data_IF_484726248512
#
_entry.id   IF_484726248512
#
_cell.length_a   1.000
_cell.length_b   1.000
_cell.length_c   1.000
_cell.angle_alpha   90.00
_cell.angle_beta   90.00
_cell.angle_gamma   90.00
#
_symmetry.space_group_name_H-M   'P 1'
#
loop_
_entity.id
_entity.type
_entity.pdbx_description
1 polymer ?
#
# COMPACT_ATOMS: atom_id res chain seq x y z
N UNK A 1 -0.52 9.86 -5.64
CA UNK A 1 -1.86 8.59 -5.70
C UNK A 1 -0.58 7.29 -5.71
N UNK A 2 -0.83 6.43 -4.35
CA UNK A 2 0.49 5.43 -4.21
C UNK A 2 -0.14 4.08 -5.35
N UNK A 3 0.79 4.31 -6.47
CA UNK A 3 1.04 3.26 -7.05
C UNK A 3 1.71 1.65 -6.75
N UNK A 4 1.38 0.81 -7.36
CA UNK A 4 1.23 -0.24 -6.46
C UNK A 4 2.29 -0.91 -7.10
N UNK A 5 3.45 -1.40 -7.08
CA UNK A 5 4.73 -1.64 -7.77
C UNK A 5 4.36 -3.28 -8.50
N UNK A 6 3.55 -4.14 -7.84
CA UNK A 6 3.63 -5.55 -8.23
C UNK A 6 1.85 -5.30 -9.28
N UNK A 7 1.25 -4.21 -9.27
CA UNK A 7 -0.15 -4.62 -9.89
C UNK A 7 -0.54 -3.29 -11.00
N UNK A 8 0.27 -2.43 -10.80
CA UNK A 8 -0.11 -1.65 -11.68
C UNK A 8 -0.80 -1.31 -13.41
N UNK A 9 -0.40 -3.00 -13.46
CA UNK A 9 -0.96 -3.13 -14.61
C UNK A 9 -2.54 -3.21 -14.66
N UNK A 10 -2.80 -3.08 -13.24
CA UNK A 10 -4.54 -3.73 -13.07
C UNK A 10 -4.93 -2.33 -13.39
N UNK A 11 -4.63 -0.93 -13.42
CA UNK A 11 -5.20 -0.30 -13.66
C UNK A 11 -6.09 0.31 -15.26
N UNK A 12 -5.75 0.00 -16.20
CA UNK A 12 -6.42 -0.61 -17.14
C UNK A 12 -7.97 -0.71 -16.82
N UNK A 13 -8.12 -2.10 -16.01
CA UNK A 13 -9.45 -2.32 -15.48
C UNK A 13 -10.42 -2.12 -14.71
N UNK A 14 -9.60 -1.66 -13.12
CA UNK A 14 -10.36 -1.00 -12.16
C UNK A 14 -9.21 -0.92 -11.53
N UNK A 15 -9.29 0.53 -10.92
CA UNK A 15 -8.53 1.50 -9.82
C UNK A 15 -8.62 0.88 -9.00
N UNK A 16 -9.46 0.62 -8.62
CA UNK A 16 -10.09 0.29 -7.29
C UNK A 16 -9.40 -1.01 -6.46
N UNK A 17 -8.79 -1.95 -7.70
CA UNK A 17 -8.33 -3.30 -7.38
C UNK A 17 -6.57 -2.55 -7.20
N UNK A 18 -6.30 -1.87 -8.01
CA UNK A 18 -4.43 -1.24 -7.58
C UNK A 18 -4.53 -0.67 -6.46
N UNK A 19 -5.86 0.09 -5.98
CA UNK A 19 -5.37 1.09 -4.76
C UNK A 19 -5.67 0.05 -3.69
N UNK A 20 -5.96 -1.45 -3.53
CA UNK A 20 -6.66 -2.22 -2.76
C UNK A 20 -5.39 -2.78 -2.60
N UNK A 21 -4.50 -3.17 -3.51
CA UNK A 21 -3.42 -3.87 -4.15
C UNK A 21 -2.61 -3.03 -3.04
N UNK A 22 -1.84 -1.71 -3.53
CA UNK A 22 -1.34 -0.70 -3.08
C UNK A 22 -0.79 -0.59 -1.57
N UNK A 23 -2.60 -0.62 -1.26
CA UNK A 23 -2.45 -0.66 0.34
C UNK A 23 -2.55 -2.07 0.83
N UNK A 24 -2.06 -3.68 0.57
CA UNK A 24 -1.76 -4.28 0.92
C UNK A 24 0.04 -4.45 1.01
N UNK A 25 0.27 -3.99 -0.45
CA UNK A 25 2.13 -3.86 -0.56
C UNK A 25 2.52 -2.72 0.99
N UNK A 26 2.24 -1.60 0.88
CA UNK A 26 2.22 -0.65 2.04
C UNK A 26 1.90 -1.68 3.41
N UNK A 27 0.91 -2.10 3.91
CA UNK A 27 0.87 -2.37 5.29
C UNK A 27 1.53 -4.15 5.55
N UNK A 28 1.61 -4.51 4.03
CA UNK A 28 2.87 -5.22 4.22
C UNK A 28 4.22 -5.39 5.41
N UNK A 29 4.79 -4.31 5.22
CA UNK A 29 5.98 -3.67 6.40
C UNK A 29 5.32 -3.84 7.94
N UNK A 30 4.21 -2.94 7.91
CA UNK A 30 4.07 -2.48 9.27
C UNK A 30 3.18 -3.33 9.82
N UNK A 31 2.12 -4.18 8.90
CA UNK A 31 0.79 -4.67 9.77
C UNK A 31 0.57 -6.25 8.43
N UNK A 32 1.29 -7.41 9.02
CA UNK A 32 0.88 -8.18 7.79
C UNK A 32 -0.35 -8.55 8.31
N UNK A 33 -0.86 -8.84 9.43
CA UNK A 33 -2.70 -8.88 9.23
C UNK A 33 -3.57 -8.11 8.46
N UNK A 34 -3.44 -6.32 8.66
CA UNK A 34 -3.67 -6.00 7.61
C UNK A 34 -3.60 -6.18 6.57
N UNK A 35 -2.32 -6.43 6.05
CA UNK A 35 -1.84 -6.29 4.78
C UNK A 35 -2.93 -7.76 4.07
N UNK A 36 -3.15 -9.07 4.93
CA UNK A 36 -3.88 -10.03 4.02
C UNK A 36 -5.21 -9.54 3.96
N UNK A 37 -5.74 -8.93 5.19
CA UNK A 37 -7.50 -8.46 5.08
C UNK A 37 -7.09 -7.51 3.89
N UNK A 38 -6.20 -6.92 3.41
CA UNK A 38 -6.43 -6.00 1.86
C UNK A 38 -6.52 -6.83 0.86
N UNK A 39 -5.74 -7.61 0.91
CA UNK A 39 -5.80 -9.09 0.06
C UNK A 39 -6.65 -9.57 -0.18
N UNK A 40 -7.35 -10.06 0.81
CA UNK A 40 -9.11 -10.87 0.56
C UNK A 40 -9.88 -9.70 0.24
N UNK A 41 -10.41 -8.61 0.55
CA UNK A 41 -10.45 -7.71 -0.23
C UNK A 41 -10.70 -7.60 -1.71
N UNK A 42 -8.94 -7.38 -2.10
CA UNK A 42 -8.62 -7.23 -3.55
C UNK A 42 -9.27 -8.55 -4.19
N UNK A 43 -9.39 -9.61 -3.61
CA UNK A 43 -9.76 -11.20 -4.59
C UNK A 43 -11.32 -11.25 -4.36
N UNK A 44 -11.92 -10.18 -3.38
CA UNK A 44 -13.64 -10.48 -3.34
C UNK A 44 -13.76 -9.46 -4.34
N UNK A 45 -13.58 -8.41 -4.58
CA UNK A 45 -13.67 -7.16 -5.13
C UNK A 45 -13.89 -8.24 -7.13
N UNK A 46 -12.39 -8.68 -7.22
CA UNK A 46 -11.97 -9.09 -8.76
C UNK A 46 -13.01 -10.15 -8.88
N UNK A 47 -13.22 -11.00 -7.77
CA UNK A 47 -14.35 -12.57 -7.81
C UNK A 47 -15.67 -10.99 -8.36
N UNK A 48 -15.80 -10.59 -7.67
CA UNK A 48 -17.61 -9.88 -8.08
C UNK A 48 -17.30 -9.29 -9.70
N UNK A 49 -15.81 -8.91 -9.75
CA UNK A 49 -16.30 -8.28 -11.59
C UNK A 49 -15.95 -9.20 -12.31
N UNK A 50 -15.67 -10.60 -12.53
CA UNK A 50 -15.23 -11.86 -12.47
C UNK A 50 -16.77 -11.98 -13.12
N UNK A 51 -18.14 -12.14 -11.86
CA UNK A 51 -19.67 -12.16 -12.21
C UNK A 51 -19.99 -11.13 -12.84
N UNK A 52 -19.38 -10.34 -13.01
CA UNK A 52 -20.58 -9.33 -13.32
C UNK A 52 -20.16 -9.07 -14.99
N UNK A 53 -18.87 -9.86 -15.48
CA UNK A 53 -18.47 -9.87 -16.91
C UNK A 53 -19.30 -11.27 -17.40
N UNK A 54 -19.46 -12.10 -16.66
CA UNK A 54 -20.03 -13.23 -16.88
C UNK A 54 -21.69 -13.43 -16.96
N UNK A 55 -21.93 -12.09 -16.24
CA UNK A 55 -23.63 -12.12 -16.28
C UNK A 55 -24.50 -12.95 -15.44
N UNK A 56 -23.37 -12.85 -14.53
CA UNK A 56 -23.61 -14.09 -13.04
C UNK A 56 -23.87 -13.56 -11.56
N UNK A 57 -23.68 -12.10 -11.88
CA UNK A 57 -23.45 -11.16 -10.38
C UNK A 57 -24.99 -11.27 -9.90
N UNK A 58 -25.56 -11.43 -9.21
CA UNK A 58 -27.02 -11.22 -8.71
C UNK A 58 -27.43 -10.33 -7.65
N UNK A 59 -26.20 -9.79 -6.80
CA UNK A 59 -26.39 -9.10 -5.70
C UNK A 59 -24.97 -8.64 -4.84
N UNK A 60 -25.09 -7.38 -4.36
CA UNK A 60 -24.28 -6.37 -3.38
C UNK A 60 -23.95 -6.79 -2.29
N UNK A 61 -25.13 -7.52 -1.28
CA UNK A 61 -25.12 -8.75 0.04
C UNK A 61 -23.88 -10.05 -0.37
N UNK A 62 -23.99 -10.54 -1.75
CA UNK A 62 -23.48 -11.88 -1.94
C UNK A 62 -22.38 -12.26 -0.96
N UNK A 63 -21.84 -13.24 -0.25
CA UNK A 63 -21.03 -13.69 -0.05
C UNK A 63 -20.17 -14.29 -1.05
N UNK A 64 -18.54 -14.02 -0.38
CA UNK A 64 -17.07 -13.96 -1.10
C UNK A 64 -17.33 -15.77 -1.68
N UNK A 65 -17.88 -16.44 -0.47
CA UNK A 65 -17.64 -17.76 -1.31
C UNK A 65 -18.59 -18.70 -2.03
N UNK A 66 -20.41 -17.88 -1.86
CA UNK A 66 -21.19 -17.90 -2.63
C UNK A 66 -20.73 -17.32 -4.09
N UNK A 67 -20.46 -16.07 -4.90
CA UNK A 67 -19.65 -16.10 -5.42
C UNK A 67 -18.92 -17.07 -6.15
N UNK A 68 -17.69 -17.54 -5.35
CA UNK A 68 -16.28 -18.29 -5.91
C UNK A 68 -17.20 -19.64 -5.95
N UNK A 69 -18.45 -19.99 -5.39
CA UNK A 69 -18.97 -21.66 -5.53
C UNK A 69 -19.36 -21.65 -6.98
N UNK A 70 -20.54 -20.43 -7.58
CA UNK A 70 -21.34 -20.24 -8.42
C UNK A 70 -19.96 -20.28 -9.69
N UNK A 71 -19.07 -19.12 -9.37
CA UNK A 71 -17.69 -19.32 -10.82
C UNK A 71 -17.15 -20.59 -11.06
N UNK A 72 -16.74 -21.38 -9.53
CA UNK A 72 -16.30 -23.09 -10.59
C UNK A 72 -17.45 -23.74 -10.81
N UNK A 73 -18.63 -24.01 -10.13
CA UNK A 73 -19.59 -24.73 -10.84
C UNK A 73 -19.74 -24.18 -12.09
N UNK A 74 -20.05 -23.28 -13.17
CA UNK A 74 -20.12 -23.03 -14.09
C UNK A 74 -19.06 -22.73 -15.01
N UNK A 75 -18.17 -23.27 -14.58
CA UNK A 75 -16.65 -23.00 -14.94
C UNK A 75 -15.99 -22.02 -15.78
N UNK A 76 -16.29 -20.97 -14.97
CA UNK A 76 -16.15 -19.81 -15.41
C UNK A 76 -14.54 -19.37 -15.57
N UNK A 77 -14.19 -19.89 -14.10
CA UNK A 77 -12.82 -19.62 -13.34
C UNK A 77 -12.23 -21.17 -13.53
N UNK A 78 -10.98 -21.23 -14.19
CA UNK A 78 -10.19 -22.59 -14.02
C UNK A 78 -10.28 -23.15 -12.34
N UNK A 79 -9.66 -24.13 -12.41
CA UNK A 79 -9.53 -24.78 -10.64
C UNK A 79 -8.53 -24.67 -9.73
N UNK A 80 -7.64 -23.88 -10.79
CA UNK A 80 -6.29 -23.22 -10.26
C UNK A 80 -6.51 -22.00 -9.69
N UNK A 81 -6.87 -21.28 -10.51
CA UNK A 81 -7.41 -19.93 -9.95
C UNK A 81 -8.72 -19.72 -8.81
N UNK A 82 -9.62 -20.81 -8.94
CA UNK A 82 -10.43 -21.07 -7.38
C UNK A 82 -9.51 -21.40 -6.42
N UNK A 83 -9.05 -22.28 -6.87
CA UNK A 83 -7.80 -22.75 -5.43
C UNK A 83 -6.68 -21.03 -5.06
N UNK A 84 -6.63 -20.37 -5.34
CA UNK A 84 -5.98 -19.47 -5.66
C UNK A 84 -6.82 -18.27 -4.62
N UNK A 85 -7.89 -18.03 -5.14
CA UNK A 85 -9.02 -17.56 -4.53
C UNK A 85 -9.52 -17.64 -3.30
N UNK A 86 -9.72 -19.11 -2.83
CA UNK A 86 -9.74 -19.48 -2.05
C UNK A 86 -8.85 -19.88 -0.70
N UNK A 87 -7.78 -20.02 -1.22
CA UNK A 87 -6.39 -19.50 -0.35
C UNK A 87 -6.59 -17.61 0.37
N UNK A 88 -6.25 -17.06 -0.33
CA UNK A 88 -6.76 -15.82 -0.54
C UNK A 88 -7.95 -15.38 1.08
N UNK A 89 -8.83 -15.97 0.09
CA UNK A 89 -10.11 -16.36 1.25
C UNK A 89 -9.93 -16.45 2.74
N UNK A 90 -9.47 -18.11 2.74
CA UNK A 90 -9.42 -18.58 4.13
C UNK A 90 -8.31 -18.08 4.93
N UNK A 91 -6.65 -17.50 4.23
CA UNK A 91 -5.95 -16.44 4.65
C UNK A 91 -6.59 -15.01 5.77
N UNK A 92 -7.09 -14.74 4.49
CA UNK A 92 -7.97 -13.67 5.20
C UNK A 92 -8.99 -13.61 6.18
N UNK A 93 -9.87 -14.73 6.21
CA UNK A 93 -10.71 -14.93 7.47
C UNK A 93 -9.83 -15.04 8.63
N UNK A 94 -8.93 -15.94 8.35
CA UNK A 94 -8.25 -16.35 9.82
C UNK A 94 -7.61 -14.69 10.59
N UNK A 95 -6.62 -13.93 9.40
CA UNK A 95 -6.78 -13.14 9.77
C UNK A 95 -7.40 -11.66 10.07
N UNK A 96 -8.73 -12.09 9.93
CA UNK A 96 -9.69 -11.11 10.71
C UNK A 96 -10.42 -11.81 11.96
N UNK A 97 -10.74 -12.95 11.98
CA UNK A 97 -11.26 -13.31 13.52
C UNK A 97 -10.14 -13.44 14.65
N UNK A 98 -8.99 -14.18 13.98
CA UNK A 98 -8.00 -14.64 14.70
C UNK A 98 -6.91 -13.83 14.68
N UNK A 99 -7.24 -12.47 14.48
CA UNK A 99 -5.57 -11.72 14.67
C UNK A 99 -4.42 -12.40 14.07
N UNK A 100 -4.70 -13.34 13.42
CA UNK A 100 -3.53 -14.15 13.24
C UNK A 100 -3.04 -14.06 11.44
N UNK A 101 -1.75 -13.81 11.32
CA UNK A 101 -0.76 -13.79 10.26
C UNK A 101 0.52 -13.38 10.68
N UNK A 102 1.86 -13.92 10.05
CA UNK A 102 2.76 -13.36 9.99
C UNK A 102 3.33 -12.76 8.45
N UNK A 103 4.87 -11.96 8.45
CA UNK A 103 5.24 -11.87 7.15
C UNK A 103 5.37 -12.46 6.13
N UNK A 104 5.68 -14.29 6.41
CA UNK A 104 5.73 -15.12 5.41
C UNK A 104 4.67 -15.45 4.83
N UNK A 105 3.29 -15.32 5.83
CA UNK A 105 1.57 -15.63 5.85
C UNK A 105 1.33 -14.25 4.45
N UNK A 106 2.15 -13.07 4.84
CA UNK A 106 1.14 -12.08 4.36
C UNK A 106 1.95 -11.97 2.68
N UNK A 107 3.33 -12.75 2.77
CA UNK A 107 4.07 -12.59 1.28
C UNK A 107 4.08 -13.62 0.60
N UNK A 108 3.54 -14.69 0.99
CA UNK A 108 2.59 -15.79 0.17
C UNK A 108 0.96 -15.26 0.09
N UNK A 109 0.51 -14.77 0.66
CA UNK A 109 -0.87 -14.07 0.16
C UNK A 109 -0.33 -12.61 -1.34
N UNK A 110 0.23 -12.08 -1.17
CA UNK A 110 0.74 -10.94 -2.14
C UNK A 110 0.96 -11.87 -3.28
N UNK A 111 1.81 -13.10 -3.43
CA UNK A 111 2.43 -13.73 -4.33
C UNK A 111 1.09 -14.41 -4.68
N UNK A 112 0.22 -14.72 -4.36
CA UNK A 112 -1.14 -15.31 -4.91
C UNK A 112 -1.83 -14.31 -5.31
N UNK A 113 -2.02 -12.80 -4.69
CA UNK A 113 -2.73 -12.18 -4.90
C UNK A 113 -2.07 -11.54 -6.44
N UNK A 114 -0.74 -11.72 -6.94
CA UNK A 114 -0.15 -10.69 -7.77
C UNK A 114 -0.53 -12.12 -8.85
N UNK A 115 -0.27 -13.59 -8.61
CA UNK A 115 -0.65 -14.02 -9.87
C UNK A 115 -1.97 -14.37 -10.40
N UNK A 116 -3.25 -14.21 -9.42
CA UNK A 116 -4.46 -13.77 -9.73
C UNK A 116 -4.83 -12.40 -10.16
N UNK A 117 -4.29 -11.02 -10.02
CA UNK A 117 -4.01 -10.13 -11.00
C UNK A 117 -3.74 -10.33 -12.10
N UNK A 118 -2.53 -11.14 -12.83
CA UNK A 118 -1.76 -11.35 -13.56
C UNK A 118 -2.90 -12.09 -14.72
N UNK A 119 -3.63 -13.18 -14.43
CA UNK A 119 -4.97 -13.97 -14.64
C UNK A 119 -5.84 -13.03 -15.21
N UNK A 120 -6.51 -12.26 -14.55
CA UNK A 120 -6.97 -11.49 -14.55
C UNK A 120 -6.87 -10.37 -15.72
N UNK A 121 -5.42 -9.83 -15.41
CA UNK A 121 -5.43 -9.22 -17.04
C UNK A 121 -4.86 -10.00 -17.91
N UNK A 122 -4.41 -10.98 -18.22
CA UNK A 122 -4.41 -11.64 -19.32
C UNK A 122 -5.69 -12.14 -19.94
N UNK A 123 -7.12 -12.36 -19.44
CA UNK A 123 -8.49 -13.00 -19.82
C UNK A 123 -9.22 -11.87 -20.00
N UNK A 124 -8.93 -10.88 -19.33
CA UNK A 124 -10.11 -9.54 -19.35
C UNK A 124 -9.33 -8.02 -19.59
N UNK A 125 -7.96 -8.41 -19.74
CA UNK A 125 -7.45 -7.15 -20.54
C UNK A 125 -7.62 -7.21 -21.71
N UNK A 126 -7.43 -8.39 -22.13
CA UNK A 126 -6.97 -9.27 -23.67
C UNK A 126 -5.62 -9.50 -23.99
N UNK A 127 -4.68 -9.94 -23.03
CA UNK A 127 -3.37 -9.92 -23.08
C UNK A 127 -2.97 -11.11 -22.69
N UNK A 128 -3.05 -11.69 -23.35
CA UNK A 128 -3.05 -13.51 -23.36
C UNK A 128 -1.37 -13.74 -22.95
N UNK A 129 -0.35 -13.02 -23.06
CA UNK A 129 0.97 -13.36 -23.92
C UNK A 129 1.46 -12.09 -22.64
N UNK A 130 0.47 -11.79 -21.54
CA UNK A 130 1.49 -10.59 -20.81
C UNK A 130 2.06 -11.47 -19.75
N UNK A 131 3.16 -11.19 -19.03
CA UNK A 131 4.14 -11.62 -18.10
C UNK A 131 4.25 -10.17 -17.28
N UNK A 132 4.34 -10.51 -16.29
CA UNK A 132 4.47 -9.31 -15.49
C UNK A 132 6.33 -9.07 -14.83
N UNK A 133 6.98 -8.53 -14.82
CA UNK A 133 8.00 -8.51 -14.35
C UNK A 133 8.35 -9.54 -12.99
N UNK A 134 9.46 -9.83 -12.40
CA UNK A 134 10.02 -10.20 -11.20
C UNK A 134 9.07 -9.88 -10.16
N UNK A 135 8.48 -10.63 -9.15
CA UNK A 135 7.75 -9.85 -8.03
C UNK A 135 8.67 -9.42 -7.08
N UNK A 136 8.53 -8.21 -6.92
CA UNK A 136 9.32 -7.13 -6.01
C UNK A 136 8.55 -7.61 -4.97
N UNK A 137 9.35 -7.93 -3.63
CA UNK A 137 8.95 -7.54 -2.53
C UNK A 137 9.16 -6.45 -1.94
N UNK A 138 7.81 -5.63 -1.88
CA UNK A 138 7.69 -4.21 -1.32
C UNK A 138 8.67 -4.11 -0.03
N UNK A 139 9.96 -3.38 -0.27
CA UNK A 139 10.60 -3.11 0.67
C UNK A 139 10.32 -1.57 1.38
N UNK A 140 10.43 -1.59 2.66
CA UNK A 140 10.50 -0.16 3.08
C UNK A 140 11.47 0.45 2.28
N UNK A 141 10.47 1.67 1.61
CA UNK A 141 11.27 3.06 1.37
C UNK A 141 11.85 3.81 2.57
N UNK A 142 13.13 4.13 2.76
CA UNK A 142 13.69 4.61 3.93
C UNK A 142 12.92 5.96 4.05
N UNK A 143 12.49 6.04 5.03
CA UNK A 143 11.35 6.72 5.99
C UNK A 143 12.13 8.71 5.21
N UNK A 144 11.39 8.92 4.38
CA UNK A 144 11.56 10.78 3.80
C UNK A 144 10.99 11.08 5.26
N UNK A 145 10.61 11.07 5.91
CA UNK A 145 10.63 11.94 7.05
C UNK A 145 12.09 12.08 7.60
N UNK A 146 13.05 10.55 7.86
CA UNK A 146 14.39 10.89 8.64
C UNK A 146 15.02 12.37 7.54
N UNK A 147 15.27 12.44 6.58
CA UNK A 147 15.75 13.18 5.78
C UNK A 147 15.33 14.95 6.32
N UNK A 148 13.89 14.96 6.21
CA UNK A 148 13.13 16.12 6.58
C UNK A 148 13.25 16.20 8.41
N UNK A 149 13.67 15.12 8.93
CA UNK A 149 14.18 15.56 10.19
C UNK A 149 15.31 16.12 10.92
N UNK A 150 16.18 15.36 9.53
CA UNK A 150 17.57 15.97 9.66
C UNK A 150 17.30 17.42 9.44
N UNK A 151 16.99 17.73 8.30
CA UNK A 151 16.89 19.40 7.50
C UNK A 151 16.04 20.49 8.68
N UNK A 152 15.05 19.66 9.33
CA UNK A 152 14.19 20.79 10.43
C UNK A 152 15.76 21.11 12.05
N UNK A 153 16.20 19.86 11.75
CA UNK A 153 17.43 19.95 13.06
C UNK A 153 18.36 21.09 12.75
N UNK A 154 18.86 20.76 11.44
CA UNK A 154 19.96 21.65 10.57
C UNK A 154 19.13 22.88 10.99
N UNK A 155 18.07 23.17 10.33
CA UNK A 155 17.65 24.81 10.10
C UNK A 155 16.83 25.57 11.43
N UNK A 156 16.64 24.43 12.79
CA UNK A 156 16.44 25.44 13.94
C UNK A 156 18.13 25.33 14.58
N UNK A 157 19.64 24.54 14.12
CA UNK A 157 20.57 25.44 14.66
C UNK A 157 21.10 25.84 14.08
N UNK A 158 20.69 26.56 12.54
CA UNK A 158 20.80 27.66 12.16
C UNK A 158 20.22 29.01 13.03
N UNK A 159 19.12 28.55 12.80
CA UNK A 159 18.28 30.05 13.64
C UNK A 159 18.73 30.19 14.95
N UNK A 160 19.39 29.08 15.69
CA UNK A 160 19.73 29.22 17.42
C UNK A 160 21.17 30.28 16.93
N UNK A 161 21.81 29.82 16.58
CA UNK A 161 23.23 30.80 15.76
C UNK A 161 22.64 31.98 15.46
N UNK A 162 21.72 31.82 14.24
CA UNK A 162 21.17 33.67 14.09
C UNK A 162 20.97 34.89 15.25
N UNK A 163 20.19 33.96 16.21
CA UNK A 163 19.43 35.15 17.33
C UNK A 163 20.73 35.38 18.50
N UNK A 164 21.71 34.17 18.42
CA UNK A 164 22.80 34.40 19.42
C UNK A 164 23.39 35.58 19.13
N UNK A 165 24.18 35.61 17.73
CA UNK A 165 24.44 36.63 17.28
C UNK A 165 24.06 37.77 16.90
N UNK A 166 22.58 37.91 16.87
CA UNK A 166 22.17 39.09 16.63
C UNK A 166 21.99 39.61 18.06
N UNK A 167 21.88 39.20 18.91
CA UNK A 167 21.72 39.09 20.25
C UNK A 167 23.13 39.63 20.97
N UNK A 168 24.12 39.16 20.43
CA UNK A 168 25.66 39.89 20.86
C UNK A 168 26.03 41.06 20.43
N UNK A 169 25.22 41.05 18.86
CA UNK A 169 25.61 42.35 18.36
C UNK A 169 24.51 43.77 18.79
N UNK A 170 23.36 43.40 19.42
CA UNK A 170 22.44 44.67 20.30
C UNK A 170 23.30 44.83 21.37
N UNK A 171 23.90 43.98 21.92
CA UNK A 171 25.05 43.98 23.46
C UNK A 171 25.98 44.78 23.12
N UNK A 172 27.01 44.99 22.17
CA UNK A 172 27.97 45.23 21.74
C UNK A 172 27.32 47.07 21.15
N UNK A 173 26.43 46.95 20.80
CA UNK A 173 26.30 48.09 20.42
C UNK A 173 25.49 49.29 21.23
N UNK A 174 24.68 48.25 22.20
CA UNK A 174 24.20 48.85 23.87
C UNK A 174 25.44 49.43 24.22
N UNK A 175 26.31 48.66 24.70
CA UNK A 175 27.80 49.11 25.74
C UNK A 175 28.40 50.20 24.83
N UNK A 176 28.54 50.07 23.45
CA UNK A 176 29.18 51.74 23.35
C UNK A 176 28.28 52.66 22.66
N UNK A 177 26.78 52.46 22.76
CA UNK A 177 26.03 53.54 22.86
C UNK A 177 26.37 53.86 24.35
N UNK A 178 26.36 53.56 25.83
CA UNK A 178 26.26 54.13 26.93
C UNK A 178 27.64 54.38 26.97
N UNK A 179 29.19 54.10 26.88
CA UNK A 179 29.96 54.86 27.00
C UNK A 179 30.52 55.46 26.03
N UNK A 180 29.82 55.65 25.46
CA UNK A 180 29.58 57.19 24.67
C UNK A 180 29.07 58.49 25.42
N UNK A 181 27.74 58.09 26.28
CA UNK A 181 27.05 59.10 26.50
C UNK A 181 27.50 59.91 28.06
N UNK A 182 28.63 58.66 28.58
CA UNK A 182 29.39 58.82 29.62
C UNK A 182 30.39 59.48 29.60
N UNK A 183 30.84 60.39 28.28
CA UNK A 183 32.43 61.32 27.57
C UNK A 183 31.75 62.71 27.30
N UNK A 184 30.53 62.84 27.73
CA UNK A 184 30.00 64.22 27.37
C UNK A 184 29.70 64.89 28.82
#
# INVERSE_FOLDING_TARGET
MQLSINFDFLTVQDAKLVRLAARAEYYFQYDPVTAIIKLRQFAGLMAKLVAARHGTYEDERETFEAILRRLSFERIIPKAIADVFHALRKAGNSAVHDAAGNHSDALAALKFACQLGVWFHRVYGKRPDFSPGAFIIPVEEPDPTEDLRREIEALRARVAETEEAAARAKAEVDVHLRGSQLRK
#
